data_IF_592309731184
#
_entry.id   IF_592309731184
#
_cell.length_a   1.000
_cell.length_b   1.000
_cell.length_c   1.000
_cell.angle_alpha   90.00
_cell.angle_beta   90.00
_cell.angle_gamma   90.00
#
_symmetry.space_group_name_H-M   'P 1'
#
loop_
_entity.id
_entity.type
_entity.pdbx_description
1 polymer ?
#
# COMPACT_ATOMS: atom_id res chain seq x y z
N UNK A 1 -5.42 17.22 -16.33
CA UNK A 1 -5.31 16.28 -15.59
C UNK A 1 -5.18 15.01 -15.86
N UNK A 2 -3.93 14.16 -15.88
CA UNK A 2 -3.59 13.05 -16.36
C UNK A 2 -3.63 11.88 -15.16
N UNK A 3 -4.37 10.79 -15.46
CA UNK A 3 -3.59 8.98 -14.94
C UNK A 3 -2.30 8.69 -14.84
N UNK A 4 -1.68 8.85 -13.69
CA UNK A 4 -0.39 8.31 -14.03
C UNK A 4 0.42 6.64 -13.60
N UNK A 5 0.95 6.53 -14.20
CA UNK A 5 1.37 4.88 -14.20
C UNK A 5 2.01 4.62 -12.75
N UNK A 6 0.93 4.11 -11.84
CA UNK A 6 1.66 3.31 -10.67
C UNK A 6 2.83 2.51 -10.47
N UNK A 7 3.82 2.64 -9.78
CA UNK A 7 4.73 1.67 -10.08
C UNK A 7 5.26 0.72 -9.33
N UNK A 8 5.40 -0.61 -9.66
CA UNK A 8 4.88 -1.66 -8.70
C UNK A 8 6.50 -2.24 -7.47
N UNK A 9 6.50 -2.88 -6.63
CA UNK A 9 7.76 -3.13 -6.14
C UNK A 9 8.71 -4.00 -6.59
N UNK A 10 9.76 -3.55 -6.68
CA UNK A 10 10.69 -4.05 -7.76
C UNK A 10 11.82 -3.10 -8.23
N UNK A 11 10.90 -2.15 -8.72
CA UNK A 11 11.25 -0.46 -9.37
C UNK A 11 12.18 0.19 -8.56
N UNK A 12 13.45 -0.03 -9.13
CA UNK A 12 14.59 0.67 -8.43
C UNK A 12 13.78 2.46 -7.41
N UNK A 13 13.75 3.14 -8.69
CA UNK A 13 12.94 4.44 -7.89
C UNK A 13 12.62 4.29 -6.37
N UNK A 14 11.72 3.14 -6.41
CA UNK A 14 10.95 2.67 -4.66
C UNK A 14 12.07 2.56 -4.01
N UNK A 15 13.53 2.23 -3.48
CA UNK A 15 14.21 1.87 -2.99
C UNK A 15 15.10 3.08 -2.94
N UNK A 16 14.86 4.54 -3.32
CA UNK A 16 15.74 5.71 -3.35
C UNK A 16 14.99 6.74 -2.44
N UNK A 17 16.05 7.20 -1.87
CA UNK A 17 15.46 8.36 -1.17
C UNK A 17 15.14 9.86 -1.79
N UNK A 18 14.33 10.54 -1.95
CA UNK A 18 13.48 11.52 -2.41
C UNK A 18 14.71 12.85 -2.29
N UNK A 19 14.37 13.18 -3.53
CA UNK A 19 14.97 14.62 -4.04
C UNK A 19 14.23 15.75 -2.91
N UNK A 20 14.54 16.49 -2.32
CA UNK A 20 13.86 17.81 -2.09
C UNK A 20 13.65 18.78 -3.33
N UNK A 21 12.58 18.99 -2.70
CA UNK A 21 11.79 20.40 -3.34
C UNK A 21 12.21 21.63 -3.54
N UNK A 22 12.85 22.26 -3.97
CA UNK A 22 13.34 24.21 -3.76
C UNK A 22 12.02 25.24 -3.54
N UNK A 23 11.66 24.77 -4.82
CA UNK A 23 10.43 25.75 -5.33
C UNK A 23 9.07 25.04 -5.95
N UNK A 24 8.02 25.11 -4.96
CA UNK A 24 6.87 24.73 -6.59
C UNK A 24 6.79 25.20 -7.46
N UNK A 25 6.73 25.51 -8.55
CA UNK A 25 6.32 25.99 -9.41
C UNK A 25 4.73 25.20 -10.49
N UNK A 26 4.71 26.17 -11.23
CA UNK A 26 3.43 25.87 -12.04
C UNK A 26 3.21 24.45 -12.48
N UNK A 27 4.27 24.08 -13.25
CA UNK A 27 4.66 22.61 -13.97
C UNK A 27 4.59 21.54 -12.53
N UNK A 28 4.66 21.90 -11.40
CA UNK A 28 4.95 20.95 -10.22
C UNK A 28 3.33 21.12 -9.60
N UNK A 29 2.47 22.19 -9.40
CA UNK A 29 1.57 22.07 -9.04
C UNK A 29 0.89 20.89 -10.26
N UNK A 30 1.00 21.19 -11.19
CA UNK A 30 0.07 20.52 -12.48
C UNK A 30 0.31 18.95 -12.22
N UNK A 31 1.37 18.42 -11.53
CA UNK A 31 1.98 17.25 -11.78
C UNK A 31 1.53 16.54 -10.16
N UNK A 32 1.26 17.71 -9.13
CA UNK A 32 0.50 17.35 -7.95
C UNK A 32 -0.92 17.02 -7.88
N UNK A 33 -1.69 17.67 -8.97
CA UNK A 33 -2.63 17.47 -9.10
C UNK A 33 -3.20 16.26 -10.00
N UNK A 34 -2.41 15.97 -10.89
CA UNK A 34 -2.17 14.83 -11.66
C UNK A 34 -1.55 13.48 -10.36
N UNK A 35 -1.38 13.51 -9.60
CA UNK A 35 -0.68 12.64 -8.68
C UNK A 35 -2.25 12.52 -7.69
N UNK A 36 -3.00 13.49 -7.05
CA UNK A 36 -4.42 13.43 -6.67
C UNK A 36 -5.41 12.43 -6.83
N UNK A 37 -5.44 12.94 -8.70
CA UNK A 37 -6.21 12.13 -9.51
C UNK A 37 -6.11 10.76 -9.63
N UNK A 38 -4.69 10.31 -9.73
CA UNK A 38 -4.13 9.25 -9.75
C UNK A 38 -5.10 8.54 -8.57
N UNK A 39 -4.66 8.86 -7.35
CA UNK A 39 -4.30 8.31 -5.95
C UNK A 39 -6.00 8.07 -6.14
N UNK A 40 -7.30 9.14 -6.18
CA UNK A 40 -8.12 8.44 -6.31
C UNK A 40 -8.90 7.52 -7.72
N UNK A 41 -8.36 7.69 -8.76
CA UNK A 41 -8.79 6.76 -10.22
C UNK A 41 -7.95 5.32 -9.66
N UNK A 42 -7.00 5.03 -7.97
CA UNK A 42 -6.58 4.09 -7.84
C UNK A 42 -7.45 3.38 -6.76
N UNK A 43 -8.35 4.16 -5.85
CA UNK A 43 -9.10 4.03 -4.55
C UNK A 43 -7.79 4.18 -3.57
N UNK A 44 -6.75 5.20 -3.61
CA UNK A 44 -6.02 5.11 -2.85
C UNK A 44 -6.29 6.05 -1.65
N UNK A 45 -5.84 6.21 -0.69
CA UNK A 45 -5.55 7.30 0.44
C UNK A 45 -4.74 8.20 0.50
N UNK A 46 -3.99 7.72 0.08
CA UNK A 46 -2.23 8.54 -0.09
C UNK A 46 -1.37 7.94 -1.42
N UNK A 47 -0.34 9.01 -1.76
CA UNK A 47 0.30 8.36 -2.98
C UNK A 47 1.68 9.64 -2.80
N UNK A 48 2.75 8.79 -2.76
CA UNK A 48 4.29 9.82 -2.97
C UNK A 48 4.12 9.62 -4.34
N UNK A 49 5.39 10.58 -5.10
CA UNK A 49 6.09 11.24 -6.46
C UNK A 49 6.67 9.94 -6.47
N UNK A 50 7.76 8.94 -5.70
CA UNK A 50 8.57 8.08 -6.18
C UNK A 50 7.77 6.88 -6.95
N UNK A 51 6.35 6.59 -6.22
CA UNK A 51 5.22 5.53 -6.61
C UNK A 51 4.88 5.96 -8.34
N UNK A 52 5.33 7.37 -9.29
CA UNK A 52 4.74 7.72 -10.27
C UNK A 52 6.09 7.93 -10.56
N UNK A 53 7.48 7.20 -10.15
CA UNK A 53 8.43 7.12 -11.08
C UNK A 53 8.69 8.88 -10.85
N UNK A 54 8.83 9.50 -9.89
CA UNK A 54 9.53 10.80 -9.54
C UNK A 54 10.30 11.18 -8.46
N UNK A 55 11.48 10.74 -7.79
CA UNK A 55 11.96 10.90 -6.79
C UNK A 55 12.22 12.41 -6.42
N UNK A 56 10.99 12.50 -6.08
CA UNK A 56 10.76 14.25 -4.86
C UNK A 56 9.82 13.79 -4.12
N UNK A 57 10.45 14.81 -2.94
CA UNK A 57 9.54 14.65 -1.68
C UNK A 57 8.45 15.27 -2.04
N UNK A 58 7.65 14.57 -2.56
CA UNK A 58 5.98 15.27 -2.20
C UNK A 58 5.19 13.86 -2.18
N UNK A 59 4.31 14.59 -1.19
CA UNK A 59 2.84 13.20 -0.85
C UNK A 59 1.48 13.65 -1.03
N UNK A 60 0.52 13.11 -1.69
CA UNK A 60 -0.91 13.24 -1.66
C UNK A 60 -1.23 12.64 -0.63
N UNK A 61 -2.07 13.03 0.31
CA UNK A 61 -3.72 12.05 0.99
C UNK A 61 -4.67 12.72 1.42
N UNK A 62 -5.50 11.75 1.65
CA UNK A 62 -6.83 12.06 1.50
C UNK A 62 -7.46 11.03 2.77
N UNK A 63 -7.69 11.47 3.93
CA UNK A 63 -8.20 10.32 4.74
C UNK A 63 -9.92 10.40 5.03
N UNK A 64 -10.35 11.23 3.88
CA UNK A 64 -11.92 11.54 4.15
C UNK A 64 -12.56 12.88 4.23
N UNK A 65 -11.45 13.37 4.87
CA UNK A 65 -11.80 14.92 5.15
C UNK A 65 -11.18 15.59 4.43
N UNK A 66 -10.60 15.50 3.43
CA UNK A 66 -10.28 16.67 2.07
C UNK A 66 -8.60 16.37 1.46
N UNK A 67 -8.46 16.70 0.45
CA UNK A 67 -7.08 16.33 0.23
C UNK A 67 -6.03 17.68 0.40
N UNK A 68 -5.01 16.87 1.00
CA UNK A 68 -3.59 17.51 1.39
C UNK A 68 -2.16 16.95 0.52
N UNK A 69 -2.21 18.21 -0.07
CA UNK A 69 -0.53 17.83 -0.79
C UNK A 69 0.57 18.59 0.41
N UNK A 70 1.27 17.92 0.28
CA UNK A 70 2.79 18.05 0.99
C UNK A 70 3.73 18.01 0.21
N UNK A 71 5.09 18.96 0.19
CA UNK A 71 5.79 19.09 -0.51
C UNK A 71 7.04 19.11 0.75
N UNK A 72 8.09 18.39 0.73
CA UNK A 72 9.26 18.62 2.02
C UNK A 72 8.83 17.62 3.37
N UNK A 73 7.86 16.71 3.03
CA UNK A 73 7.35 16.65 4.95
C UNK A 73 8.14 16.24 5.59
N UNK A 74 8.61 16.16 6.42
CA UNK A 74 9.03 15.80 7.88
C UNK A 74 8.33 15.29 9.56
N UNK A 75 8.34 14.44 9.71
CA UNK A 75 7.91 14.32 10.96
C UNK A 75 8.94 14.73 11.76
N UNK A 76 8.21 15.51 13.05
CA UNK A 76 9.26 16.37 13.68
C UNK A 76 8.95 15.62 15.39
N UNK A 77 7.25 15.80 15.64
CA UNK A 77 7.46 15.00 16.83
C UNK A 77 6.94 13.52 16.68
N UNK A 78 6.52 12.20 17.34
CA UNK A 78 5.68 11.42 17.17
C UNK A 78 5.29 10.76 18.93
N UNK A 79 4.39 10.15 18.48
CA UNK A 79 4.26 9.42 20.69
C UNK A 79 3.05 8.67 20.01
N UNK A 80 3.22 7.74 21.10
CA UNK A 80 1.91 6.58 21.24
C UNK A 80 2.29 5.57 20.37
N UNK A 81 1.85 4.39 20.01
CA UNK A 81 1.75 3.64 19.13
C UNK A 81 0.03 3.17 18.80
N UNK A 82 0.35 2.64 17.63
CA UNK A 82 -1.20 2.14 16.99
C UNK A 82 -0.80 0.82 16.21
N UNK A 83 -1.66 0.06 16.39
CA UNK A 83 -1.69 -1.15 15.75
C UNK A 83 -2.50 -1.26 14.13
N UNK A 84 -2.46 -1.87 12.65
CA UNK A 84 -3.41 -1.87 11.89
C UNK A 84 -2.84 -2.34 10.60
N UNK A 85 -4.03 -2.53 10.23
CA UNK A 85 -3.40 -3.05 8.78
C UNK A 85 -3.20 -2.12 7.47
N UNK A 86 -2.15 -2.63 6.86
CA UNK A 86 -1.50 -1.47 5.62
C UNK A 86 -1.91 -2.12 4.22
N UNK A 87 -1.86 -1.75 3.20
CA UNK A 87 -1.78 -1.91 1.78
C UNK A 87 -1.28 -0.86 0.91
N UNK A 88 -1.00 -0.96 -0.13
CA UNK A 88 -0.23 -0.23 -0.83
C UNK A 88 -0.01 -0.43 -2.43
N UNK A 89 -0.34 0.81 -2.86
CA UNK A 89 -0.85 0.32 -4.30
C UNK A 89 -0.02 0.34 -5.72
N UNK A 90 1.62 0.31 -4.79
CA UNK A 90 3.11 0.11 -4.96
C UNK A 90 3.13 -1.56 -4.93
N UNK A 91 2.52 -2.20 -3.97
CA UNK A 91 2.23 -3.84 -3.68
C UNK A 91 0.88 -4.29 -4.05
N UNK A 92 0.24 -4.46 -4.74
CA UNK A 92 -1.47 -4.67 -4.92
C UNK A 92 -0.97 -6.29 -4.48
N UNK A 93 -2.47 -6.83 -3.92
CA UNK A 93 -2.74 -7.72 -3.43
C UNK A 93 -2.54 -8.19 -2.20
N UNK A 94 -1.75 -7.21 -1.41
CA UNK A 94 -0.73 -7.69 -0.12
C UNK A 94 -1.45 -6.99 1.06
N UNK A 95 -1.58 -7.17 2.26
CA UNK A 95 -2.08 -6.33 3.33
C UNK A 95 -1.80 -7.12 4.75
N UNK A 96 -0.66 -6.18 5.48
CA UNK A 96 -0.27 -6.68 7.24
C UNK A 96 -0.72 -5.95 8.02
N UNK A 97 0.07 -6.04 9.05
CA UNK A 97 -0.43 -5.24 10.03
C UNK A 97 0.81 -4.39 10.65
N UNK A 98 1.22 -3.21 10.32
CA UNK A 98 1.80 -2.29 10.97
C UNK A 98 1.67 -1.70 11.92
N UNK A 99 2.51 -1.42 12.78
CA UNK A 99 2.63 -0.69 14.23
C UNK A 99 3.48 1.21 13.37
N UNK A 100 2.76 1.78 14.02
CA UNK A 100 2.74 3.26 14.23
C UNK A 100 2.71 3.76 15.13
N UNK A 101 3.44 4.95 14.64
CA UNK A 101 3.08 6.18 15.80
C UNK A 101 1.48 6.65 16.32
N UNK A 102 0.79 6.69 17.06
CA UNK A 102 -0.57 7.12 17.04
C UNK A 102 -0.25 8.53 16.24
N UNK A 103 0.45 9.70 17.15
CA UNK A 103 0.23 11.12 16.93
C UNK A 103 1.46 11.16 15.74
N UNK A 104 1.69 12.05 15.04
CA UNK A 104 2.40 12.50 14.87
C UNK A 104 2.92 14.00 14.33
N UNK A 105 3.50 15.07 14.19
CA UNK A 105 3.80 16.42 13.96
C UNK A 105 4.52 16.21 12.70
N UNK A 106 3.82 17.03 11.55
CA UNK A 106 4.58 17.36 10.41
C UNK A 106 4.24 18.45 10.02
N UNK A 107 5.77 18.59 9.48
CA UNK A 107 5.97 19.99 8.77
C UNK A 107 6.27 19.54 7.18
N UNK A 108 5.42 20.93 6.79
CA UNK A 108 5.86 20.64 5.09
C UNK A 108 5.90 22.18 4.19
N UNK A 109 5.86 22.31 3.14
CA UNK A 109 5.42 23.35 2.42
C UNK A 109 3.69 22.93 1.89
N UNK A 110 2.95 23.69 1.37
CA UNK A 110 1.79 23.46 0.71
C UNK A 110 2.26 23.61 -0.97
N UNK A 111 1.25 23.28 -1.99
CA UNK A 111 1.96 23.63 -3.47
C UNK A 111 1.39 25.73 -3.26
N UNK A 112 1.32 26.37 -2.65
CA UNK A 112 1.56 27.38 -2.81
C UNK A 112 2.67 27.67 -1.89
N UNK A 113 4.15 27.13 -1.78
CA UNK A 113 5.31 27.28 -1.19
C UNK A 113 4.94 28.05 0.50
N UNK A 114 3.98 28.17 0.87
CA UNK A 114 3.42 28.15 2.48
C UNK A 114 3.94 27.37 3.16
N UNK A 115 4.37 27.37 4.51
CA UNK A 115 5.07 26.63 5.55
C UNK A 115 3.80 25.80 6.08
N UNK A 116 3.43 24.81 6.60
CA UNK A 116 2.86 23.26 6.90
C UNK A 116 3.26 23.15 8.02
N UNK A 117 2.17 23.02 9.19
CA UNK A 117 2.58 22.94 11.05
C UNK A 117 1.22 21.71 11.13
N UNK A 118 1.38 20.24 10.98
CA UNK A 118 0.37 19.70 10.73
C UNK A 118 0.26 18.50 11.95
N UNK A 119 -0.67 18.15 12.74
CA UNK A 119 -0.70 17.54 13.69
C UNK A 119 -1.85 16.36 13.36
N UNK A 120 -1.39 15.34 13.61
CA UNK A 120 -2.21 13.96 12.70
C UNK A 120 -2.62 13.36 13.99
N UNK A 121 -3.46 12.28 13.99
CA UNK A 121 -3.67 10.97 14.37
C UNK A 121 -4.24 10.06 14.55
N UNK A 122 -4.24 8.38 14.82
CA UNK A 122 -4.80 7.65 14.20
C UNK A 122 -4.97 7.45 12.93
N UNK A 123 -6.15 7.33 11.88
CA UNK A 123 -5.84 6.97 10.49
C UNK A 123 -4.65 8.10 9.50
N UNK A 124 -5.01 9.05 9.55
CA UNK A 124 -4.16 10.23 9.16
C UNK A 124 -2.32 10.19 9.12
N UNK A 125 -2.42 10.43 10.55
CA UNK A 125 -0.80 9.70 11.16
C UNK A 125 -0.43 8.91 10.24
N UNK A 126 -1.33 7.31 10.14
CA UNK A 126 -0.59 6.21 9.65
C UNK A 126 -0.25 6.57 8.03
N UNK A 127 -1.35 7.18 7.76
CA UNK A 127 -1.05 7.66 6.11
C UNK A 127 0.56 8.47 5.80
N UNK A 128 0.43 9.47 6.70
CA UNK A 128 1.35 10.61 6.81
C UNK A 128 3.04 9.74 6.90
N UNK A 129 3.29 8.81 7.66
CA UNK A 129 3.73 7.65 8.01
C UNK A 129 4.19 7.10 6.80
N UNK A 130 2.99 5.93 6.15
CA UNK A 130 3.20 5.55 5.07
C UNK A 130 3.83 6.02 3.55
N UNK A 131 3.20 7.23 3.34
CA UNK A 131 3.60 8.21 2.11
C UNK A 131 5.30 8.54 2.44
N UNK A 132 5.55 9.25 3.88
CA UNK A 132 6.84 9.30 3.85
C UNK A 132 7.55 8.03 4.14
N UNK A 133 7.31 7.02 4.46
CA UNK A 133 8.34 5.77 4.23
C UNK A 133 8.96 5.28 2.77
N UNK A 134 7.87 5.82 1.77
CA UNK A 134 8.29 5.83 -0.04
C UNK A 134 9.13 7.16 -0.14
N UNK A 135 9.05 8.41 0.05
CA UNK A 135 10.12 9.60 0.43
C UNK A 135 11.70 8.68 0.79
N UNK A 136 11.52 7.76 2.11
CA UNK A 136 12.41 7.18 2.48
C UNK A 136 13.23 6.17 1.90
N UNK A 137 12.34 5.91 0.37
CA UNK A 137 12.80 4.54 -0.14
C UNK A 137 12.31 3.09 0.34
N UNK A 138 11.75 3.45 1.22
CA UNK A 138 10.91 2.36 2.26
C UNK A 138 9.67 1.67 1.66
N UNK A 139 8.95 0.80 1.59
CA UNK A 139 7.73 -0.24 1.58
C UNK A 139 7.40 -0.84 3.07
N UNK A 140 5.88 -0.51 3.01
CA UNK A 140 5.43 -1.02 4.44
C UNK A 140 5.49 -2.81 4.51
N UNK A 141 5.63 -3.52 3.09
CA UNK A 141 6.01 -4.91 3.77
C UNK A 141 7.58 -5.05 4.37
N UNK A 142 8.24 -4.41 4.56
CA UNK A 142 9.42 -4.40 5.28
C UNK A 142 9.81 -4.52 6.96
N UNK A 143 8.01 -3.49 7.16
CA UNK A 143 7.76 -3.16 8.55
C UNK A 143 6.77 -4.04 8.93
N UNK A 144 6.11 -4.69 8.37
CA UNK A 144 4.45 -5.81 8.54
C UNK A 144 4.63 -6.81 8.58
N UNK A 145 4.08 -7.53 9.72
CA UNK A 145 4.02 -8.27 10.17
C UNK A 145 2.59 -9.03 9.74
N UNK A 146 2.18 -10.58 9.99
CA UNK A 146 1.43 -11.06 9.53
C UNK A 146 0.60 -10.60 7.98
N UNK A 147 1.32 -11.06 7.17
CA UNK A 147 1.75 -10.12 6.11
C UNK A 147 0.59 -11.37 5.12
N UNK A 148 -0.61 -11.03 4.43
CA UNK A 148 -1.41 -11.75 3.25
C UNK A 148 -1.71 -11.30 2.10
N UNK A 149 -1.65 -12.61 1.40
CA UNK A 149 -2.35 -12.11 -0.01
C UNK A 149 -3.57 -11.73 0.02
N UNK A 150 -4.01 -10.92 -0.75
CA UNK A 150 -5.86 -10.53 -0.82
C UNK A 150 -6.01 -11.70 -2.04
N UNK A 151 -6.85 -12.65 -1.40
CA UNK A 151 -7.79 -14.13 -2.90
C UNK A 151 -8.93 -13.05 -3.28
N UNK A 152 -8.77 -13.27 -4.55
CA UNK A 152 -9.90 -13.02 -5.15
C UNK A 152 -10.81 -13.78 -4.59
N UNK A 153 -12.36 -13.61 -4.77
CA UNK A 153 -13.11 -14.55 -4.00
C UNK A 153 -13.75 -15.42 -4.79
N UNK A 154 -13.57 -15.42 -5.92
CA UNK A 154 -13.84 -15.92 -7.44
C UNK A 154 -12.59 -17.31 -7.20
N UNK A 155 -11.29 -16.87 -7.12
CA UNK A 155 -10.36 -17.70 -7.03
C UNK A 155 -9.90 -18.81 -5.68
N UNK A 156 -10.40 -17.96 -4.49
CA UNK A 156 -10.38 -18.81 -3.54
C UNK A 156 -11.70 -19.98 -3.20
N UNK A 157 -12.66 -19.29 -3.73
CA UNK A 157 -13.82 -21.00 -4.14
C UNK A 157 -13.61 -21.91 -4.97
N UNK A 158 -12.72 -21.14 -5.87
CA UNK A 158 -11.94 -22.40 -6.53
C UNK A 158 -10.67 -23.15 -6.62
N UNK A 159 -10.20 -22.93 -5.19
CA UNK A 159 -8.91 -23.16 -4.67
C UNK A 159 -9.78 -24.08 -3.60
N UNK A 160 -10.81 -23.89 -2.79
CA UNK A 160 -11.60 -24.82 -2.27
C UNK A 160 -11.87 -25.69 -2.85
N UNK A 161 -12.43 -25.70 -4.10
CA UNK A 161 -13.49 -26.52 -4.68
C UNK A 161 -12.36 -27.60 -5.13
N UNK A 162 -11.17 -27.51 -5.65
CA UNK A 162 -9.83 -28.11 -6.27
C UNK A 162 -9.28 -28.65 -5.20
N UNK A 163 -9.42 -28.03 -3.87
CA UNK A 163 -9.17 -29.07 -2.27
C UNK A 163 -10.12 -30.04 -2.30
N UNK A 164 -11.39 -29.91 -2.37
CA UNK A 164 -12.85 -30.80 -2.15
C UNK A 164 -12.53 -32.18 -2.88
N UNK A 165 -12.44 -31.60 -4.34
CA UNK A 165 -12.60 -32.66 -5.39
C UNK A 165 -11.10 -33.26 -4.99
N UNK A 166 -9.67 -32.64 -4.55
CA UNK A 166 -8.91 -33.66 -4.31
C UNK A 166 -8.64 -34.38 -2.98
N UNK A 167 -9.51 -33.96 -2.22
CA UNK A 167 -9.85 -34.88 -1.15
C UNK A 167 -10.56 -36.13 -1.31
N UNK A 168 -11.62 -36.16 -2.21
CA UNK A 168 -12.58 -37.18 -2.76
C UNK A 168 -11.94 -37.43 -3.67
N UNK A 169 -11.24 -37.79 -3.95
CA UNK A 169 -10.26 -38.37 -4.61
C UNK A 169 -9.26 -39.41 -4.23
N UNK A 170 -8.60 -38.82 -2.56
CA UNK A 170 -7.55 -39.25 -2.21
C UNK A 170 -8.65 -40.38 -0.88
N UNK A 171 -9.88 -39.68 -0.93
CA UNK A 171 -10.95 -41.20 -0.43
C UNK A 171 -11.09 -42.24 -0.71
N UNK A 172 -11.13 -42.19 -2.18
CA UNK A 172 -11.51 -43.78 -2.96
C UNK A 172 -10.59 -44.34 -2.76
N UNK A 173 -9.43 -44.43 -2.54
CA UNK A 173 -8.34 -45.80 -2.11
C UNK A 173 -8.78 -47.03 -1.62
N UNK A 174 -9.83 -46.98 -1.11
CA UNK A 174 -11.05 -47.95 -0.27
C UNK A 174 -12.13 -48.99 -1.16
N UNK A 175 -11.62 -48.45 -2.54
CA UNK A 175 -12.91 -49.42 -3.45
C UNK A 175 -11.78 -50.34 -3.98
N UNK A 176 -10.65 -50.68 -4.21
CA UNK A 176 -9.72 -51.33 -4.38
C UNK A 176 -9.59 -53.10 -4.55
N UNK A 177 -10.00 -53.03 -2.71
CA UNK A 177 -9.95 -54.76 -2.59
C UNK A 177 -11.19 -55.25 -2.58
N UNK A 178 -12.17 -55.04 -3.01
CA UNK A 178 -13.35 -55.55 -2.91
C UNK A 178 -13.51 -56.84 -3.85
N UNK A 179 -12.67 -56.41 -5.63
CA UNK A 179 -13.06 -57.23 -6.26
C UNK A 179 -11.76 -57.79 -6.49
N UNK A 180 -11.14 -58.39 -5.77
CA UNK A 180 -9.79 -59.14 -5.96
C UNK A 180 -10.21 -60.79 -5.27
N UNK A 181 -11.39 -60.90 -4.90
CA UNK A 181 -11.11 -62.40 -4.76
C UNK A 181 -12.44 -62.90 -5.12
N UNK A 182 -13.03 -62.86 -6.24
CA UNK A 182 -14.17 -63.87 -7.23
C UNK A 182 -13.28 -64.12 -7.80
N UNK A 183 -11.84 -64.62 -7.92
CA UNK A 183 -11.24 -65.26 -9.29
C UNK A 183 -10.49 -66.06 -8.77
N UNK A 184 -10.88 -67.42 -7.60
CA UNK A 184 -10.19 -68.65 -7.87
C UNK A 184 -11.68 -69.59 -7.03
N UNK A 185 -12.17 -70.03 -8.07
CA UNK A 185 -12.78 -71.37 -7.91
C UNK A 185 -13.36 -71.99 -9.22
#
# INVERSE_FOLDING_TARGET
MAVLEVLKAGHPVLKQVAQPVDHVNKKMRAFIEDMAETMYKTDGVGLAAPQVGVSKRIIVVDDGNGLQALINPQIIKAEGSQWGPEGCLSVPGYFGDVERYEKVTVTAIDPNNKKLRIEAEGFLARIFQHEIDHLEGHLFIEKAVNLKKQVDPTEAIAEEAAQDVAHAIAGDGHVASVFAEERKA
#
